data_IF_810507160526
#
_entry.id   IF_810507160526
#
_cell.length_a   1.000
_cell.length_b   1.000
_cell.length_c   1.000
_cell.angle_alpha   90.00
_cell.angle_beta   90.00
_cell.angle_gamma   90.00
#
_symmetry.space_group_name_H-M   'P 1'
#
loop_
_entity.id
_entity.type
_entity.pdbx_description
1 polymer ?
#
# COMPACT_ATOMS: atom_id res chain seq x y z
N UNK A 1 25.36 -9.26 3.27
CA UNK A 1 24.41 -10.83 3.85
C UNK A 1 23.92 -10.35 5.28
N UNK A 2 25.12 -9.60 6.37
CA UNK A 2 25.13 -9.70 7.24
C UNK A 2 24.56 -8.46 8.00
N UNK A 3 24.10 -7.87 6.86
CA UNK A 3 23.24 -6.21 7.33
C UNK A 3 21.56 -6.70 7.49
N UNK A 4 21.08 -7.05 6.11
CA UNK A 4 19.95 -8.09 5.62
C UNK A 4 19.38 -8.87 6.90
N UNK A 5 20.03 -9.55 7.57
CA UNK A 5 19.69 -10.74 8.69
C UNK A 5 19.32 -9.80 9.48
N UNK A 6 20.84 -8.63 9.98
CA UNK A 6 19.82 -7.43 11.24
C UNK A 6 19.08 -7.16 11.60
N UNK A 7 18.70 -6.22 9.84
CA UNK A 7 16.92 -5.93 9.34
C UNK A 7 16.46 -7.17 9.87
N UNK A 8 16.02 -8.44 9.16
CA UNK A 8 15.26 -9.14 8.97
C UNK A 8 14.73 -9.55 10.71
N UNK A 9 15.68 -9.81 11.85
CA UNK A 9 15.64 -10.37 13.02
C UNK A 9 15.20 -8.76 13.61
N UNK A 10 15.02 -7.49 13.89
CA UNK A 10 14.59 -6.82 13.95
C UNK A 10 12.88 -6.82 13.66
N UNK A 11 12.87 -7.07 12.17
CA UNK A 11 11.34 -7.05 12.07
C UNK A 11 10.82 -8.01 12.46
N UNK A 12 11.24 -9.10 12.52
CA UNK A 12 10.48 -9.90 13.01
C UNK A 12 10.03 -9.88 14.36
N UNK A 13 11.28 -9.38 15.22
CA UNK A 13 10.97 -8.72 17.13
C UNK A 13 9.52 -7.93 16.92
N UNK A 14 9.55 -7.12 15.73
CA UNK A 14 8.70 -5.99 15.62
C UNK A 14 7.12 -6.52 15.71
N UNK A 15 7.01 -7.50 14.45
CA UNK A 15 5.98 -8.91 14.21
C UNK A 15 5.61 -8.85 15.37
N UNK A 16 6.61 -9.77 16.42
CA UNK A 16 6.20 -10.55 17.64
C UNK A 16 5.50 -9.92 18.32
N UNK A 17 6.24 -8.83 18.55
CA UNK A 17 6.22 -7.64 19.96
C UNK A 17 4.55 -7.08 19.55
N UNK A 18 4.26 -6.94 18.24
CA UNK A 18 3.42 -5.91 18.13
C UNK A 18 2.28 -6.24 17.30
N UNK A 19 2.28 -7.82 16.43
CA UNK A 19 1.26 -8.45 15.88
C UNK A 19 1.01 -9.93 16.55
N UNK A 20 1.15 -10.34 17.45
CA UNK A 20 0.94 -11.63 18.23
C UNK A 20 0.47 -11.58 19.28
N UNK A 21 -0.69 -10.67 19.66
CA UNK A 21 -1.46 -10.26 20.79
C UNK A 21 -2.67 -11.40 20.51
N UNK A 22 -2.39 -12.93 21.06
CA UNK A 22 -3.53 -13.92 21.59
C UNK A 22 -4.98 -13.09 22.10
N UNK A 23 -4.81 -12.29 23.08
CA UNK A 23 -5.47 -11.55 23.91
C UNK A 23 -6.39 -10.72 23.09
N UNK A 24 -5.81 -9.89 21.76
CA UNK A 24 -6.60 -8.94 20.87
C UNK A 24 -7.38 -9.51 19.59
N UNK A 25 -8.65 -9.34 19.48
CA UNK A 25 -9.71 -9.26 18.41
C UNK A 25 -8.99 -9.19 17.11
N UNK A 26 -7.71 -8.37 16.63
CA UNK A 26 -6.96 -7.62 15.83
C UNK A 26 -5.60 -8.64 16.24
N UNK A 27 -4.99 -9.08 16.88
CA UNK A 27 -3.90 -9.67 16.93
C UNK A 27 -3.09 -8.52 17.31
N UNK A 28 -3.26 -7.55 17.86
CA UNK A 28 -2.04 -6.49 17.76
C UNK A 28 -2.13 -5.88 18.94
N UNK A 29 -1.12 -5.46 19.55
CA UNK A 29 -0.65 -5.00 21.00
C UNK A 29 -1.47 -3.94 21.42
N UNK A 30 -2.12 -3.58 22.59
CA UNK A 30 -2.89 -2.61 23.37
C UNK A 30 -2.30 -1.29 23.59
N UNK A 31 -0.60 -1.53 23.64
CA UNK A 31 -0.30 -0.41 23.84
C UNK A 31 1.34 -0.29 23.04
N UNK A 32 1.46 0.40 22.03
CA UNK A 32 2.60 0.27 21.40
C UNK A 32 3.79 1.15 21.39
N UNK A 33 3.56 2.14 22.04
CA UNK A 33 4.64 3.25 22.84
C UNK A 33 5.59 2.75 23.48
N UNK A 34 5.64 1.77 24.24
CA UNK A 34 6.44 1.41 25.14
C UNK A 34 7.76 0.93 24.06
N UNK A 35 7.84 -0.25 22.93
CA UNK A 35 8.06 -0.95 22.03
C UNK A 35 8.89 -0.04 20.91
N UNK A 36 7.93 0.89 20.27
CA UNK A 36 7.94 1.81 19.94
C UNK A 36 9.73 2.48 19.94
N UNK A 37 9.54 2.96 20.81
CA UNK A 37 11.09 3.99 21.67
C UNK A 37 12.03 2.56 21.22
N UNK A 38 11.99 1.76 22.11
CA UNK A 38 13.21 0.51 21.96
C UNK A 38 13.28 0.39 20.01
N UNK A 39 12.51 -0.54 19.46
CA UNK A 39 12.50 -0.08 18.37
C UNK A 39 13.18 0.40 17.70
N UNK A 40 12.81 1.90 17.69
CA UNK A 40 13.65 3.23 17.24
C UNK A 40 15.19 3.06 17.40
N UNK A 41 15.30 3.29 19.01
CA UNK A 41 16.75 3.12 19.28
C UNK A 41 17.51 1.85 19.10
N UNK A 42 17.09 1.02 18.76
CA UNK A 42 17.94 -0.60 17.99
C UNK A 42 17.85 -0.19 16.67
N UNK A 43 16.95 0.46 15.70
CA UNK A 43 17.30 1.20 13.70
C UNK A 43 18.15 2.19 14.16
N UNK A 44 17.94 3.06 15.28
CA UNK A 44 19.27 3.69 15.20
C UNK A 44 20.82 3.05 15.59
N UNK A 45 21.01 1.87 16.64
CA UNK A 45 21.88 1.51 16.71
C UNK A 45 22.44 0.58 15.15
N UNK A 46 21.66 0.52 14.50
CA UNK A 46 21.92 -0.63 13.26
C UNK A 46 22.07 0.68 12.22
N UNK A 47 21.73 1.87 12.25
CA UNK A 47 21.73 2.94 10.79
C UNK A 47 23.86 3.07 11.62
N UNK A 48 23.54 3.57 12.66
CA UNK A 48 25.19 4.33 13.01
C UNK A 48 26.33 3.28 12.81
N UNK A 49 25.86 2.11 12.85
CA UNK A 49 26.81 0.61 12.89
C UNK A 49 27.32 0.61 11.34
N UNK A 50 26.08 0.52 10.36
CA UNK A 50 26.37 -0.04 9.13
C UNK A 50 25.72 0.83 7.99
N UNK A 51 25.00 1.97 8.48
CA UNK A 51 24.85 2.52 7.10
C UNK A 51 25.73 3.08 6.31
N UNK A 52 27.17 3.06 6.85
CA UNK A 52 28.09 3.90 5.60
C UNK A 52 28.34 2.31 4.48
N UNK A 53 28.41 1.39 5.11
CA UNK A 53 28.08 0.24 3.45
C UNK A 53 26.80 -0.36 3.47
N UNK A 54 25.70 0.44 3.30
CA UNK A 54 24.67 0.09 2.84
C UNK A 54 24.63 0.10 1.31
N UNK A 55 24.34 -0.82 0.60
CA UNK A 55 23.81 -0.57 -0.48
C UNK A 55 22.14 0.05 -0.86
N UNK A 56 21.79 0.28 -2.08
CA UNK A 56 20.77 1.08 -2.37
C UNK A 56 19.50 -0.20 -1.67
N UNK A 57 19.56 -1.36 -1.63
CA UNK A 57 18.88 -2.25 -1.81
C UNK A 57 18.28 -2.49 0.13
N UNK A 58 19.52 -1.94 0.73
CA UNK A 58 19.68 -2.84 2.28
C UNK A 58 19.37 -1.00 2.51
N UNK A 59 19.36 -0.39 2.17
CA UNK A 59 19.20 0.87 2.63
C UNK A 59 17.39 0.87 2.73
N UNK A 60 16.61 0.26 1.71
CA UNK A 60 15.28 0.31 1.36
C UNK A 60 14.63 -0.46 1.92
N UNK A 61 15.12 -1.64 2.43
CA UNK A 61 15.03 -2.81 3.63
C UNK A 61 14.79 -2.52 4.78
N UNK A 62 16.40 -1.45 5.28
CA UNK A 62 15.87 -0.91 6.43
C UNK A 62 14.84 -0.13 6.57
N UNK A 63 14.74 0.99 5.64
CA UNK A 63 13.45 1.93 5.69
C UNK A 63 12.13 1.45 5.78
N UNK A 64 11.72 0.05 5.15
CA UNK A 64 10.65 -0.56 5.00
C UNK A 64 10.37 -1.29 6.58
N UNK A 65 11.45 -1.96 6.93
CA UNK A 65 10.93 -1.99 8.55
C UNK A 65 10.80 -1.15 9.30
N UNK A 66 11.39 0.10 9.56
CA UNK A 66 11.09 1.33 9.89
C UNK A 66 9.77 1.70 9.83
N UNK A 67 9.18 1.28 8.70
CA UNK A 67 8.07 2.14 8.15
C UNK A 67 6.90 1.28 8.62
N UNK A 68 7.10 -0.24 8.65
CA UNK A 68 6.17 -1.18 8.58
C UNK A 68 6.23 -1.01 10.59
N UNK A 69 7.07 -0.41 11.46
CA UNK A 69 6.55 -0.34 12.53
C UNK A 69 5.82 0.93 13.04
N UNK A 70 5.80 1.92 12.10
CA UNK A 70 4.82 3.11 12.22
C UNK A 70 3.60 2.61 11.86
N UNK A 71 3.10 1.46 11.15
CA UNK A 71 1.85 0.99 10.59
C UNK A 71 1.20 0.83 11.29
N UNK A 72 2.00 -0.04 12.25
CA UNK A 72 1.33 -1.20 14.05
C UNK A 72 1.00 0.52 14.38
N UNK A 73 1.42 0.85 14.99
CA UNK A 73 1.27 2.28 15.87
C UNK A 73 -0.01 3.10 15.29
N UNK A 74 0.03 3.44 13.96
CA UNK A 74 -1.08 4.39 13.17
C UNK A 74 -2.30 3.49 12.94
N UNK A 75 -2.19 2.10 12.77
CA UNK A 75 -3.44 1.30 12.53
C UNK A 75 -4.06 0.90 13.62
N UNK A 76 -3.19 0.95 15.09
CA UNK A 76 -4.17 0.68 16.35
C UNK A 76 -5.03 1.96 16.50
N UNK A 77 -4.68 3.30 16.28
CA UNK A 77 -5.42 4.91 16.46
C UNK A 77 -6.75 4.89 15.75
N UNK A 78 -6.81 3.97 14.31
CA UNK A 78 -8.06 3.62 13.58
C UNK A 78 -9.16 3.06 14.63
N UNK A 79 -8.53 2.19 15.03
CA UNK A 79 -9.57 1.26 15.96
C UNK A 79 -10.32 1.21 16.98
N UNK A 80 -9.70 2.77 17.95
CA UNK A 80 -9.80 3.37 19.04
C UNK A 80 -10.73 4.06 19.19
N UNK A 81 -11.88 4.47 20.32
CA UNK A 81 -12.87 5.14 20.50
C UNK A 81 -12.71 6.73 20.55
N UNK A 82 -13.20 7.46 19.96
CA UNK A 82 -12.95 9.16 20.45
C UNK A 82 -12.63 9.67 21.52
N UNK A 83 -11.65 9.89 22.06
CA UNK A 83 -11.27 10.20 23.76
C UNK A 83 -10.38 10.10 24.38
N UNK A 84 -9.49 8.57 23.77
CA UNK A 84 -7.74 8.57 24.13
C UNK A 84 -7.09 9.31 23.65
N UNK A 85 -7.34 10.59 24.98
CA UNK A 85 -5.98 11.67 24.97
C UNK A 85 -4.70 11.49 24.26
N UNK A 86 -4.08 11.58 22.98
CA UNK A 86 -2.58 11.25 23.45
C UNK A 86 -1.96 12.32 21.77
N UNK A 87 -2.66 13.60 21.84
CA UNK A 87 -2.27 14.57 20.70
C UNK A 87 -0.85 15.11 20.36
N UNK A 88 -0.01 14.99 21.38
CA UNK A 88 1.19 15.49 21.39
C UNK A 88 2.38 14.44 20.32
N UNK A 89 2.51 13.14 20.58
CA UNK A 89 3.37 12.47 19.99
C UNK A 89 2.85 11.84 18.52
N UNK A 90 1.47 11.65 18.03
CA UNK A 90 0.98 11.64 16.68
C UNK A 90 0.93 12.81 15.94
N UNK A 91 1.13 13.54 15.83
CA UNK A 91 1.77 14.35 14.20
C UNK A 91 3.42 13.46 14.46
N UNK A 92 4.20 13.94 15.50
CA UNK A 92 4.96 13.96 14.88
C UNK A 92 5.48 12.24 14.79
N UNK A 93 4.56 10.92 14.95
CA UNK A 93 4.95 10.21 14.28
C UNK A 93 4.41 10.10 12.69
N UNK A 94 3.15 10.70 12.21
CA UNK A 94 2.50 10.93 11.33
C UNK A 94 3.84 11.81 10.38
N UNK A 95 4.50 12.71 10.64
CA UNK A 95 5.88 13.10 9.85
C UNK A 95 6.79 12.55 9.97
N UNK A 96 6.95 11.38 11.35
CA UNK A 96 8.26 11.03 11.16
C UNK A 96 8.29 9.83 9.69
N UNK A 97 6.55 9.21 9.62
CA UNK A 97 6.03 7.97 8.65
C UNK A 97 6.37 8.90 7.34
N UNK A 98 5.44 9.89 7.27
CA UNK A 98 5.81 10.48 5.82
C UNK A 98 7.38 10.85 4.79
N UNK A 99 8.04 11.35 6.42
CA UNK A 99 9.43 11.03 6.19
C UNK A 99 10.07 10.11 5.29
N UNK A 100 10.26 9.24 6.51
CA UNK A 100 11.03 7.93 6.23
C UNK A 100 9.89 7.02 4.95
N UNK A 101 8.94 7.18 4.40
CA UNK A 101 8.17 6.58 3.43
C UNK A 101 8.80 7.59 2.65
N UNK A 102 8.67 8.63 2.01
CA UNK A 102 9.61 9.37 1.07
C UNK A 102 11.02 9.23 0.76
N UNK A 103 11.88 9.25 1.52
CA UNK A 103 13.15 8.62 1.73
C UNK A 103 13.12 7.04 0.92
N UNK A 104 12.57 6.41 1.38
CA UNK A 104 12.65 5.18 1.02
C UNK A 104 12.44 5.33 -0.64
N UNK A 105 11.23 5.69 -1.21
CA UNK A 105 11.09 6.32 -2.39
C UNK A 105 12.15 6.82 -3.30
N UNK A 106 12.86 8.08 -2.28
CA UNK A 106 13.58 9.17 -2.67
C UNK A 106 14.82 8.32 -3.18
N UNK A 107 15.12 6.93 -2.24
CA UNK A 107 16.59 6.43 -2.59
C UNK A 107 15.91 5.19 -4.27
N UNK A 108 14.83 4.70 -4.21
CA UNK A 108 14.14 4.13 -5.48
C UNK A 108 14.18 4.91 -6.36
N UNK A 109 13.87 6.32 -6.54
CA UNK A 109 13.90 7.04 -7.64
C UNK A 109 14.98 7.59 -7.71
N UNK A 110 16.28 7.47 -7.34
CA UNK A 110 17.25 7.69 -7.35
C UNK A 110 18.12 6.61 -8.68
N UNK A 111 17.96 5.27 -7.49
CA UNK A 111 18.89 4.16 -8.21
C UNK A 111 17.72 3.42 -8.90
N UNK A 112 16.95 3.78 -9.67
CA UNK A 112 15.75 2.79 -10.57
C UNK A 112 16.05 1.45 -10.80
N UNK A 113 17.43 1.24 -11.39
CA UNK A 113 17.81 -0.60 -11.50
C UNK A 113 17.43 -1.35 -10.64
N UNK A 114 17.24 -0.58 -9.34
CA UNK A 114 16.91 -1.83 -8.55
C UNK A 114 15.91 -2.18 -8.25
N UNK A 115 14.76 -1.75 -8.84
CA UNK A 115 13.33 -2.00 -9.12
C UNK A 115 13.21 -2.90 -10.15
N UNK A 116 13.92 -2.54 -11.66
CA UNK A 116 14.18 -3.71 -12.43
C UNK A 116 14.58 -4.67 -12.31
N UNK A 117 16.00 -4.68 -11.58
CA UNK A 117 17.07 -5.92 -11.61
C UNK A 117 17.20 -6.62 -10.60
N UNK A 118 16.47 -5.81 -9.25
CA UNK A 118 16.61 -5.76 -7.60
C UNK A 118 15.71 -7.21 -7.14
N UNK A 119 15.68 -7.63 -5.86
CA UNK A 119 15.09 -8.56 -5.37
C UNK A 119 13.71 -8.15 -5.33
N UNK A 120 12.30 -9.17 -4.97
CA UNK A 120 11.18 -8.68 -5.11
C UNK A 120 10.60 -7.78 -4.13
N UNK A 121 11.54 -7.93 -2.93
CA UNK A 121 11.68 -7.03 -1.90
C UNK A 121 11.27 -5.57 -2.26
N UNK A 122 12.16 -5.47 -2.91
CA UNK A 122 12.28 -4.07 -3.08
C UNK A 122 11.60 -3.11 -3.29
N UNK A 123 10.89 -3.72 -4.93
CA UNK A 123 9.66 -3.33 -5.14
C UNK A 123 8.50 -3.56 -3.98
N UNK A 124 8.49 -4.54 -3.40
CA UNK A 124 7.28 -4.63 -2.10
C UNK A 124 7.14 -3.62 -1.80
N UNK A 125 8.18 -2.97 -1.18
CA UNK A 125 8.34 -1.89 -0.06
C UNK A 125 8.53 -0.93 -0.90
N UNK A 126 8.71 -0.78 -2.23
CA UNK A 126 8.54 0.51 -2.97
C UNK A 126 6.41 1.03 -3.41
N UNK A 127 6.35 -0.41 -3.37
CA UNK A 127 4.45 -0.11 -3.40
C UNK A 127 4.06 0.19 -2.32
N UNK A 128 4.46 -0.45 -1.25
CA UNK A 128 3.93 -0.42 0.04
C UNK A 128 3.77 1.17 0.77
N UNK A 129 5.49 1.55 0.51
CA UNK A 129 5.39 3.42 0.55
C UNK A 129 4.67 4.02 0.12
N UNK A 130 4.23 3.61 -1.46
CA UNK A 130 3.55 4.57 -2.20
C UNK A 130 1.48 4.42 -1.91
N UNK A 131 1.15 3.27 -0.85
CA UNK A 131 0.25 3.07 -0.64
C UNK A 131 0.06 3.74 0.74
N UNK A 132 1.14 3.57 1.49
CA UNK A 132 1.21 4.51 3.04
C UNK A 132 1.28 5.95 3.02
N UNK A 133 1.70 6.38 1.81
CA UNK A 133 1.68 7.80 1.42
C UNK A 133 0.57 8.73 1.09
N UNK A 134 -0.54 7.84 -0.26
CA UNK A 134 -1.83 7.82 -0.18
C UNK A 134 -3.17 7.76 0.85
N UNK A 135 -2.46 6.67 1.55
CA UNK A 135 -3.27 6.90 3.15
C UNK A 135 -2.99 7.88 3.72
N UNK A 136 -2.13 8.39 3.89
CA UNK A 136 -1.63 9.63 4.69
C UNK A 136 -1.92 11.05 4.24
N UNK A 137 -2.32 11.15 2.48
CA UNK A 137 -2.80 12.44 1.96
C UNK A 137 -3.98 12.25 1.92
N UNK A 138 -4.80 10.92 2.47
CA UNK A 138 -6.75 10.72 2.80
C UNK A 138 -7.02 11.11 4.33
N UNK A 139 -6.05 10.80 5.20
CA UNK A 139 -6.43 11.03 6.35
C UNK A 139 -5.72 11.34 7.32
N UNK A 140 -4.31 11.90 7.26
CA UNK A 140 -3.48 12.32 7.87
C UNK A 140 -4.28 14.18 7.97
N UNK A 141 -4.11 14.73 9.11
CA UNK A 141 -4.15 16.32 9.29
C UNK A 141 -3.18 16.97 8.29
N UNK A 142 -3.56 17.79 7.64
CA UNK A 142 -2.91 18.63 6.45
C UNK A 142 -1.52 19.23 7.48
N UNK A 143 -1.76 19.84 8.51
CA UNK A 143 -0.72 20.43 9.01
C UNK A 143 0.43 19.66 9.21
N UNK A 144 0.56 18.16 9.48
CA UNK A 144 1.12 16.99 9.75
C UNK A 144 1.89 17.18 8.43
N UNK A 145 1.80 16.99 7.49
CA UNK A 145 2.12 16.38 6.50
C UNK A 145 2.46 17.61 4.95
N UNK A 146 3.78 17.17 4.43
CA UNK A 146 3.65 17.95 3.53
C UNK A 146 3.22 17.28 1.64
N UNK A 147 2.25 17.67 1.81
CA UNK A 147 1.43 16.87 0.73
C UNK A 147 1.53 17.23 -0.77
N UNK A 148 2.30 18.57 -0.77
CA UNK A 148 3.25 18.67 -2.34
C UNK A 148 4.10 17.82 -2.41
N UNK A 149 5.17 17.83 -1.53
CA UNK A 149 6.20 16.51 -1.30
C UNK A 149 6.05 15.41 -1.56
N UNK A 150 4.57 15.09 -1.10
CA UNK A 150 4.06 13.36 -0.90
C UNK A 150 3.82 13.39 -2.32
N UNK A 151 2.61 13.79 -3.18
CA UNK A 151 2.03 14.03 -4.79
C UNK A 151 3.13 14.13 -5.31
N UNK A 152 4.39 14.73 -4.89
CA UNK A 152 5.96 15.01 -6.38
C UNK A 152 5.99 13.68 -6.26
N UNK A 153 6.72 12.86 -4.87
CA UNK A 153 7.83 11.51 -5.17
C UNK A 153 6.47 10.87 -5.35
N UNK A 154 5.65 10.56 -4.80
CA UNK A 154 4.38 9.39 -5.97
C UNK A 154 4.42 9.54 -7.35
N UNK A 155 4.58 10.54 -7.73
CA UNK A 155 3.89 10.91 -9.23
C UNK A 155 5.66 10.22 -9.67
N UNK A 156 6.88 10.80 -9.04
CA UNK A 156 8.35 10.45 -9.56
C UNK A 156 8.08 8.89 -9.90
N UNK A 157 7.89 8.40 -8.97
CA UNK A 157 7.74 6.88 -8.76
C UNK A 157 6.84 6.11 -9.39
N UNK A 158 5.85 6.60 -9.97
CA UNK A 158 4.61 6.08 -10.72
C UNK A 158 5.21 6.02 -12.37
N UNK A 159 5.85 7.27 -12.27
CA UNK A 159 6.93 7.54 -13.99
C UNK A 159 7.74 6.52 -13.93
N UNK A 160 8.92 5.95 -13.16
CA UNK A 160 9.51 4.85 -12.94
C UNK A 160 8.64 3.69 -13.06
N UNK A 161 7.55 3.21 -12.18
CA UNK A 161 6.98 2.39 -12.07
C UNK A 161 6.07 1.68 -14.05
N UNK A 162 5.62 3.44 -14.34
CA UNK A 162 5.24 3.07 -15.58
C UNK A 162 6.24 3.14 -16.80
N UNK A 163 7.47 3.29 -16.62
CA UNK A 163 8.21 2.85 -17.45
C UNK A 163 8.92 1.43 -17.25
N UNK A 164 8.71 1.26 -16.34
CA UNK A 164 8.95 -0.49 -15.98
C UNK A 164 7.61 -1.29 -16.75
N UNK A 165 6.71 -0.92 -16.35
CA UNK A 165 5.15 -1.49 -17.12
C UNK A 165 5.66 -1.79 -18.15
N UNK A 166 6.06 -0.90 -19.33
CA UNK A 166 5.95 -1.19 -20.54
C UNK A 166 6.99 -1.62 -21.26
N UNK A 167 8.45 -1.64 -20.43
CA UNK A 167 9.42 -3.14 -20.75
C UNK A 167 8.85 -4.30 -20.57
N UNK A 168 9.54 -5.25 -21.54
CA UNK A 168 8.87 -6.79 -21.02
C UNK A 168 9.57 -7.22 -20.09
N UNK A 169 9.94 -6.49 -18.64
CA UNK A 169 10.01 -7.40 -17.38
C UNK A 169 8.45 -8.28 -16.95
N UNK A 170 9.42 -9.59 -16.11
CA UNK A 170 8.91 -9.63 -15.05
C UNK A 170 7.50 -9.53 -13.95
N UNK A 171 7.89 -8.46 -13.94
CA UNK A 171 6.91 -7.67 -12.96
C UNK A 171 6.21 -6.45 -14.20
N UNK A 172 5.80 -6.74 -14.94
CA UNK A 172 5.20 -5.99 -15.93
C UNK A 172 3.65 -5.94 -15.17
N UNK A 173 2.82 -6.75 -15.06
CA UNK A 173 1.70 -7.07 -14.81
C UNK A 173 1.32 -6.33 -12.69
N UNK A 174 2.54 -6.27 -11.85
CA UNK A 174 2.23 -5.83 -10.89
C UNK A 174 2.64 -4.26 -11.00
N UNK A 175 3.61 -3.71 -11.51
CA UNK A 175 3.83 -2.50 -12.10
C UNK A 175 2.76 -1.96 -12.65
N UNK A 176 1.63 -2.40 -13.38
CA UNK A 176 0.55 -1.63 -14.40
C UNK A 176 -0.35 -1.63 -12.87
N UNK A 177 -0.48 -2.55 -12.16
CA UNK A 177 -1.47 -2.39 -10.97
C UNK A 177 -0.74 -1.30 -10.24
N UNK A 178 -0.17 -1.18 -9.61
CA UNK A 178 0.44 0.10 -9.02
C UNK A 178 -0.11 1.24 -9.69
N UNK A 179 0.15 1.64 -10.53
CA UNK A 179 -0.10 2.83 -11.28
C UNK A 179 -1.28 2.97 -11.59
N UNK A 180 -2.00 2.31 -12.18
CA UNK A 180 -3.49 2.60 -12.13
C UNK A 180 -3.80 2.96 -10.39
N UNK A 181 -3.68 1.87 -9.32
CA UNK A 181 -4.08 2.63 -8.38
C UNK A 181 -3.80 4.32 -8.14
N UNK A 182 -2.39 4.51 -8.00
CA UNK A 182 -1.89 5.59 -8.50
C UNK A 182 -2.48 6.72 -8.68
N UNK A 183 -2.88 6.50 -10.52
CA UNK A 183 -3.42 7.70 -11.40
C UNK A 183 -5.12 7.95 -10.90
N UNK A 184 -5.87 6.83 -9.70
CA UNK A 184 -6.60 7.11 -9.58
C UNK A 184 -7.00 7.38 -7.71
N UNK A 185 -5.88 7.69 -7.26
CA UNK A 185 -5.86 8.41 -5.70
C UNK A 185 -5.17 9.25 -5.81
N UNK A 186 -4.32 9.96 -6.48
CA UNK A 186 -3.02 10.95 -6.28
C UNK A 186 -3.77 12.38 -6.07
N UNK A 187 -4.56 12.09 -7.08
CA UNK A 187 -5.84 13.86 -7.22
C UNK A 187 -7.11 13.62 -6.98
N UNK A 188 -7.70 12.38 -6.20
CA UNK A 188 -9.05 12.43 -6.26
C UNK A 188 -9.24 12.24 -4.48
N UNK A 189 -10.38 12.65 -3.58
CA UNK A 189 -10.66 12.93 -2.52
C UNK A 189 -11.53 11.42 -2.19
N UNK A 190 -10.70 10.18 -2.26
CA UNK A 190 -10.82 9.05 -2.17
C UNK A 190 -11.29 8.72 -0.14
N UNK A 191 -10.78 9.25 0.41
CA UNK A 191 -11.49 9.01 1.89
C UNK A 191 -13.03 9.47 2.03
N UNK A 192 -13.86 10.06 1.31
CA UNK A 192 -15.16 10.40 1.31
C UNK A 192 -15.97 9.31 1.42
N UNK A 193 -15.47 7.89 0.70
CA UNK A 193 -16.47 6.77 -0.10
C UNK A 193 -16.58 6.03 1.13
N UNK A 194 -17.28 5.37 1.88
CA UNK A 194 -17.55 3.93 2.42
C UNK A 194 -15.89 3.26 3.08
N UNK A 195 -15.96 3.35 4.53
CA UNK A 195 -14.92 2.43 5.00
C UNK A 195 -14.89 1.50 4.45
N UNK A 196 -13.46 0.82 3.94
CA UNK A 196 -12.68 -0.03 4.00
C UNK A 196 -12.72 -1.27 5.16
N UNK A 197 -13.57 -2.59 4.93
CA UNK A 197 -14.10 -3.30 6.29
C UNK A 197 -12.34 -4.44 6.11
N UNK A 198 -11.97 -4.57 5.02
CA UNK A 198 -11.06 -5.80 4.77
C UNK A 198 -9.97 -5.98 5.32
N UNK A 199 -9.70 -6.93 6.32
CA UNK A 199 -8.56 -7.24 6.98
C UNK A 199 -7.58 -8.13 6.62
N UNK A 200 -6.72 -7.74 6.74
CA UNK A 200 -5.16 -9.02 6.17
C UNK A 200 -5.13 -9.68 7.15
N UNK A 201 -5.33 -10.76 7.07
CA UNK A 201 -4.74 -12.00 8.24
C UNK A 201 -3.62 -12.34 8.34
N UNK A 202 -2.24 -12.00 7.32
CA UNK A 202 -1.41 -12.57 6.82
C UNK A 202 -0.09 -11.72 7.90
N UNK A 203 -0.28 -9.92 7.97
CA UNK A 203 0.70 -9.14 8.08
C UNK A 203 -0.06 -8.37 8.54
N UNK A 204 -0.42 -7.93 9.77
CA UNK A 204 -0.88 -6.79 10.47
C UNK A 204 -0.80 -5.52 10.60
N UNK A 205 0.78 -5.27 10.57
CA UNK A 205 0.95 -3.59 9.86
C UNK A 205 0.57 -3.55 8.33
N UNK A 206 0.24 -4.30 8.03
CA UNK A 206 -0.03 -4.35 6.21
C UNK A 206 -1.41 -3.77 6.13
N UNK A 207 -2.54 -3.90 6.99
CA UNK A 207 -3.72 -3.56 7.26
C UNK A 207 -3.71 -1.94 7.35
N UNK A 208 -2.81 -1.47 7.32
CA UNK A 208 -3.01 0.06 7.67
C UNK A 208 -2.88 0.49 6.30
N UNK A 209 -2.71 -0.38 4.99
CA UNK A 209 -2.46 0.75 3.83
C UNK A 209 -3.67 -0.51 2.93
N UNK A 210 -4.08 -1.76 3.53
CA UNK A 210 -4.85 -2.76 2.71
C UNK A 210 -5.96 -1.65 2.29
N UNK A 211 -6.87 -0.88 3.06
CA UNK A 211 -7.89 0.05 2.45
C UNK A 211 -7.53 0.60 1.80
N UNK A 212 -6.46 1.35 1.07
CA UNK A 212 -6.04 2.31 -0.17
C UNK A 212 -5.66 1.34 -1.39
N UNK A 213 -5.17 0.23 -1.31
CA UNK A 213 -5.08 -0.84 -2.15
C UNK A 213 -6.15 -1.08 -2.47
N UNK A 214 -7.12 -1.50 -1.92
CA UNK A 214 -8.54 -2.42 -2.14
C UNK A 214 -9.57 -1.02 -2.79
N UNK A 215 -9.26 -0.15 -2.23
CA UNK A 215 -10.22 1.21 -3.08
C UNK A 215 -9.77 1.32 -4.01
N UNK A 216 -8.28 1.79 -4.57
CA UNK A 216 -7.52 1.64 -5.69
C UNK A 216 -7.80 0.97 -6.89
N UNK A 217 -8.24 -0.59 -6.60
CA UNK A 217 -8.60 -1.77 -7.01
C UNK A 217 -10.04 -1.30 -7.96
N UNK A 218 -10.76 -1.12 -6.64
CA UNK A 218 -12.13 -1.02 -6.76
C UNK A 218 -12.70 0.53 -7.59
N UNK A 219 -12.00 1.63 -7.78
CA UNK A 219 -11.98 2.68 -8.01
C UNK A 219 -11.40 2.33 -10.12
N UNK A 220 -10.29 1.80 -10.13
CA UNK A 220 -9.89 1.40 -11.11
C UNK A 220 -10.33 0.54 -12.10
N UNK A 221 -11.34 -0.45 -11.55
CA UNK A 221 -12.16 -1.46 -11.92
C UNK A 221 -13.48 -0.49 -12.34
N UNK A 222 -14.18 -0.12 -11.16
CA UNK A 222 -15.20 1.07 -12.20
C UNK A 222 -15.06 2.07 -13.20
N UNK A 223 -14.17 2.77 -13.33
CA UNK A 223 -13.80 3.26 -14.20
C UNK A 223 -13.46 2.91 -15.53
N UNK A 224 -13.17 1.35 -15.69
CA UNK A 224 -13.06 0.96 -16.56
C UNK A 224 -14.33 0.02 -17.16
N UNK A 225 -15.17 0.02 -16.22
CA UNK A 225 -16.15 -0.98 -16.36
C UNK A 225 -17.13 0.33 -17.60
N UNK A 226 -17.01 1.79 -16.90
CA UNK A 226 -17.86 2.61 -17.36
C UNK A 226 -17.49 3.42 -18.81
N UNK A 227 -16.06 3.36 -19.09
CA UNK A 227 -15.39 3.68 -20.21
C UNK A 227 -15.94 2.38 -21.44
N UNK A 228 -15.83 1.05 -21.18
CA UNK A 228 -16.37 0.02 -21.83
C UNK A 228 -17.87 -0.24 -22.27
N UNK A 229 -18.50 0.42 -21.55
CA UNK A 229 -19.96 0.79 -21.51
C UNK A 229 -20.62 1.52 -22.23
N UNK A 230 -19.82 2.92 -22.25
CA UNK A 230 -19.83 4.00 -22.79
C UNK A 230 -19.07 4.06 -24.68
N UNK A 231 -17.51 2.88 -24.92
CA UNK A 231 -17.61 2.26 -26.25
C UNK A 231 -18.60 1.46 -26.38
N UNK A 232 -18.72 0.90 -25.75
CA UNK A 232 -20.21 -0.28 -26.42
C UNK A 232 -21.51 0.83 -27.04
N UNK A 233 -21.65 2.01 -26.24
CA UNK A 233 -22.49 2.81 -27.02
C UNK A 233 -22.63 3.67 -28.39
N UNK A 234 -21.31 4.06 -28.29
CA UNK A 234 -20.73 4.97 -29.26
C UNK A 234 -20.25 3.86 -31.11
N UNK A 235 -20.41 2.25 -30.51
CA UNK A 235 -19.91 1.54 -31.73
C UNK A 235 -21.21 1.14 -32.89
N UNK A 236 -21.44 1.98 -33.89
CA UNK A 236 -22.74 1.30 -34.63
C UNK A 236 -22.60 -0.26 -34.44
N UNK A 237 -23.13 -0.99 -34.72
CA UNK A 237 -23.31 -2.37 -35.36
C UNK A 237 -23.15 -2.35 -36.60
N UNK A 238 -21.73 -2.63 -36.79
CA UNK A 238 -21.27 -3.18 -37.73
C UNK A 238 -21.20 -4.33 -38.16
N UNK A 239 -21.98 -5.33 -38.41
CA UNK A 239 -22.20 -7.21 -38.32
C UNK A 239 -20.79 -7.52 -39.14
N UNK A 240 -20.21 -8.45 -38.09
CA UNK A 240 -19.16 -9.55 -39.03
C UNK A 240 -17.83 -9.39 -38.82
N UNK A 241 -17.36 -9.63 -38.02
CA UNK A 241 -15.45 -10.28 -37.97
C UNK A 241 -15.74 -10.53 -36.37
N UNK A 242 -15.04 -11.98 -36.14
CA UNK A 242 -14.60 -12.66 -34.99
C UNK A 242 -14.84 -11.98 -33.90
N UNK A 243 -15.36 -12.35 -32.82
CA UNK A 243 -14.77 -12.16 -31.27
C UNK A 243 -13.84 -13.07 -31.15
N UNK A 244 -12.48 -12.83 -31.28
CA UNK A 244 -11.37 -13.50 -30.65
C UNK A 244 -10.43 -13.05 -30.27
N UNK A 245 -9.90 -13.16 -28.94
CA UNK A 245 -8.63 -12.61 -28.25
C UNK A 245 -8.68 -11.15 -28.03
N UNK A 246 -9.67 -11.25 -27.06
CA UNK A 246 -8.67 -10.42 -25.50
C UNK A 246 -9.08 -10.75 -24.21
N UNK A 247 -7.50 -10.95 -24.05
CA UNK A 247 -6.69 -11.79 -22.57
C UNK A 247 -7.83 -11.55 -21.82
N UNK A 248 -7.87 -12.51 -20.78
CA UNK A 248 -8.38 -13.00 -19.17
C UNK A 248 -7.95 -11.41 -18.17
N UNK A 249 -7.26 -10.61 -18.39
CA UNK A 249 -6.98 -9.52 -17.53
C UNK A 249 -8.10 -9.02 -16.32
N UNK A 250 -9.10 -9.08 -16.26
CA UNK A 250 -9.83 -9.11 -15.26
C UNK A 250 -10.22 -9.56 -14.74
N UNK A 251 -9.81 -10.96 -14.67
CA UNK A 251 -10.14 -12.18 -13.61
C UNK A 251 -8.77 -12.22 -13.11
N UNK A 252 -7.39 -11.93 -14.12
CA UNK A 252 -5.95 -12.02 -12.99
C UNK A 252 -6.19 -10.56 -12.30
N UNK A 253 -6.35 -9.88 -12.29
CA UNK A 253 -6.62 -8.52 -11.73
C UNK A 253 -7.42 -8.80 -10.17
N UNK A 254 -8.30 -9.73 -10.05
CA UNK A 254 -8.91 -9.83 -9.02
C UNK A 254 -8.78 -11.18 -8.43
N UNK A 255 -7.78 -12.09 -8.94
CA UNK A 255 -7.73 -13.16 -8.36
C UNK A 255 -5.95 -13.33 -8.22
N UNK A 256 -5.21 -12.70 -8.52
CA UNK A 256 -3.83 -12.42 -7.72
C UNK A 256 -4.06 -10.93 -7.05
N UNK A 257 -3.48 -11.08 -6.02
CA UNK A 257 -3.46 -9.86 -5.06
C UNK A 257 -2.34 -8.88 -5.42
N UNK A 258 -2.53 -7.78 -5.74
CA UNK A 258 -1.19 -7.01 -6.84
C UNK A 258 0.24 -6.72 -6.30
N UNK A 259 0.60 -7.22 -4.96
CA UNK A 259 1.24 -7.21 -3.85
C UNK A 259 1.98 -8.78 -3.52
N UNK A 260 1.07 -9.88 -4.31
CA UNK A 260 1.11 -11.14 -3.48
C UNK A 260 0.80 -11.28 -1.76
N UNK A 261 -0.10 -10.71 -1.74
CA UNK A 261 -0.57 -10.41 0.03
C UNK A 261 -1.91 -11.36 0.02
N UNK A 262 -1.95 -12.16 0.91
CA UNK A 262 -2.95 -13.14 1.01
C UNK A 262 -4.29 -12.33 1.92
N UNK A 263 -4.33 -11.47 1.06
CA UNK A 263 -5.70 -11.03 1.46
C UNK A 263 -6.91 -11.76 0.59
N UNK A 264 -8.01 -12.19 1.63
CA UNK A 264 -9.41 -12.81 1.53
C UNK A 264 -10.20 -11.93 0.62
N UNK A 265 -10.37 -11.88 -0.61
CA UNK A 265 -10.98 -11.05 -1.91
C UNK A 265 -12.08 -11.58 -1.93
N UNK A 266 -12.72 -12.78 -1.30
CA UNK A 266 -13.93 -13.33 -1.91
C UNK A 266 -15.28 -12.51 -1.30
N UNK A 267 -14.69 -11.86 -0.31
CA UNK A 267 -15.82 -10.43 0.73
C UNK A 267 -15.79 -9.28 -0.17
N UNK A 268 -15.29 -9.09 -1.69
CA UNK A 268 -15.51 -7.77 -2.52
C UNK A 268 -16.40 -8.22 -3.59
N UNK A 269 -16.56 -9.33 -4.11
CA UNK A 269 -17.59 -10.05 -4.89
C UNK A 269 -18.75 -9.39 -4.02
N UNK A 270 -19.47 -9.52 -3.01
CA UNK A 270 -20.03 -9.05 -2.24
C UNK A 270 -20.94 -7.23 -2.62
N UNK A 271 -19.56 -6.92 -2.62
CA UNK A 271 -19.71 -5.49 -2.54
C UNK A 271 -19.86 -4.67 -4.13
N UNK A 272 -19.64 -5.52 -4.88
CA UNK A 272 -19.46 -5.05 -6.07
C UNK A 272 -20.78 -5.43 -6.82
N UNK A 273 -21.48 -6.26 -6.31
CA UNK A 273 -22.48 -6.64 -7.38
C UNK A 273 -23.78 -6.29 -6.69
N UNK A 274 -24.28 -4.94 -7.23
CA UNK A 274 -25.56 -4.72 -6.73
C UNK A 274 -26.57 -5.43 -6.30
N UNK A 275 -27.58 -6.12 -5.13
CA UNK A 275 -28.27 -6.48 -5.02
C UNK A 275 -29.50 -6.35 -6.01
N UNK A 276 -29.45 -7.39 -6.63
CA UNK A 276 -30.72 -7.39 -8.03
C UNK A 276 -32.08 -8.07 -7.75
N UNK A 277 -32.51 -7.80 -6.28
CA UNK A 277 -33.09 -8.23 -5.42
C UNK A 277 -33.94 -7.08 -4.67
N UNK A 278 -34.42 -6.03 -5.24
CA UNK A 278 -35.47 -5.21 -4.66
C UNK A 278 -36.63 -5.11 -5.95
N UNK A 279 -37.47 -6.70 -5.10
CA UNK A 279 -39.04 -6.82 -5.49
C UNK A 279 -40.13 -6.31 -6.38
N UNK A 280 -39.97 -7.28 -7.49
CA UNK A 280 -41.50 -7.06 -8.30
C UNK A 280 -42.53 -7.74 -6.93
N UNK A 281 -43.29 -6.85 -6.06
CA UNK A 281 -44.53 -7.19 -5.36
C UNK A 281 -45.45 -6.36 -6.04
N UNK A 282 -46.44 -6.57 -7.05
CA UNK A 282 -47.93 -6.79 -7.27
C UNK A 282 -48.82 -7.95 -7.02
#
# INVERSE_FOLDING_TARGET
MRIQLHIAVVTSRISAALGECETSTTGLLADPQPFLRVFETEFGIIQDRYADEWTPADEVSFLDARLSLYSYVLYQRASQTPGCIRLGNENELITQSSVTARQLLTVVTTFPEILSKGIFHVFRSASYAVFFLLRLLGTAPSHCIDEASIKNTVRQTFTILKNLSETGSDRRFQCMRVCRIIEHMINEDWNTEVPFTGRAESFMAMNFVADVAARGIIKATQQHSATRTERNREAPMAAGIQANMMPDLDLDFLASDPMEWAMDWQNIDDLLLPDENTHDFL
#
